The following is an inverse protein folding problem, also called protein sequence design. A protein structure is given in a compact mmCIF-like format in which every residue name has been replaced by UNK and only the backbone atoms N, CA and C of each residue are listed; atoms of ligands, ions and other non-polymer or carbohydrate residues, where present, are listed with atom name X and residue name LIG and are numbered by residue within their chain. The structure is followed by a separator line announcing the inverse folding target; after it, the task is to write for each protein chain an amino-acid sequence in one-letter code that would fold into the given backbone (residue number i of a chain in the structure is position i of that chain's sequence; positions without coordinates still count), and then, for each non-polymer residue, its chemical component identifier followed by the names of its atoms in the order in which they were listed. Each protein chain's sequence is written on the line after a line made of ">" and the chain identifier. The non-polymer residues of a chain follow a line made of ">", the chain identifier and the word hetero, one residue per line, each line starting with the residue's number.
data_IF_572620168814
#
_entry.id   IF_572620168814
#
_cell.length_a   1.000
_cell.length_b   1.000
_cell.length_c   1.000
_cell.angle_alpha   90.00
_cell.angle_beta   90.00
_cell.angle_gamma   90.00
#
_symmetry.space_group_name_H-M   'P 1'
#
loop_
_entity.id
_entity.type
_entity.pdbx_description
1 polymer ?
#
# COMPACT_ATOMS: atom_id res chain seq x y z
N UNK A 1 2.26 14.30 -9.06
CA UNK A 1 2.37 14.53 -7.86
C UNK A 1 1.58 13.65 -6.81
N UNK A 2 2.15 12.87 -5.75
CA UNK A 2 1.24 12.18 -5.00
C UNK A 2 1.19 13.08 -3.77
N UNK A 3 -0.10 13.77 -3.50
CA UNK A 3 -0.75 14.95 -2.67
C UNK A 3 -0.81 13.96 -1.19
N UNK A 4 -0.18 13.05 -1.07
CA UNK A 4 0.50 12.16 0.54
C UNK A 4 1.32 11.49 0.35
N UNK A 5 2.27 11.47 -0.50
CA UNK A 5 3.35 10.37 -0.80
C UNK A 5 3.84 9.40 0.23
N UNK A 6 3.14 8.08 -0.24
CA UNK A 6 3.20 7.15 0.73
C UNK A 6 5.11 6.44 1.12
N UNK A 7 6.08 6.62 -0.12
CA UNK A 7 7.19 6.61 0.45
C UNK A 7 7.71 7.84 0.94
N UNK A 8 7.44 8.71 1.45
CA UNK A 8 7.71 9.69 2.64
C UNK A 8 7.05 9.53 3.92
N UNK A 9 6.02 8.59 3.74
CA UNK A 9 5.18 7.71 5.12
C UNK A 9 3.77 8.72 5.05
N UNK A 10 3.58 8.80 4.45
CA UNK A 10 1.92 9.47 4.40
C UNK A 10 1.64 10.93 4.86
N UNK A 11 3.19 11.56 5.06
CA UNK A 11 3.29 13.20 5.64
C UNK A 11 2.25 14.06 5.23
N UNK A 12 1.31 14.72 5.49
CA UNK A 12 0.36 15.31 4.91
C UNK A 12 0.76 16.71 4.04
N UNK A 13 0.82 17.38 3.25
CA UNK A 13 1.05 18.51 2.96
C UNK A 13 1.17 19.61 3.33
N UNK A 14 1.95 20.39 3.76
CA UNK A 14 1.77 21.95 5.05
C UNK A 14 0.39 22.84 3.97
N UNK A 15 0.07 23.31 5.13
CA UNK A 15 -1.20 24.11 4.77
C UNK A 15 -0.87 25.25 3.72
N UNK A 16 -2.34 24.96 2.61
CA UNK A 16 -1.55 25.76 1.34
C UNK A 16 -0.38 25.63 0.57
N UNK A 17 -0.14 24.79 0.80
CA UNK A 17 1.20 24.16 -0.29
C UNK A 17 0.63 23.15 -1.73
N UNK A 18 -0.35 22.54 -1.58
CA UNK A 18 -1.46 22.57 -3.01
C UNK A 18 -1.46 23.75 -3.98
N UNK A 19 -2.47 24.49 -2.79
CA UNK A 19 -3.10 25.47 -3.70
C UNK A 19 -2.03 27.06 -4.27
N UNK A 20 -0.76 26.40 -3.40
CA UNK A 20 0.50 27.55 -4.02
C UNK A 20 0.92 27.18 -5.32
N UNK A 21 1.13 25.46 -5.23
CA UNK A 21 1.70 24.97 -6.29
C UNK A 21 0.65 25.33 -7.86
N UNK A 22 -0.65 24.65 -7.44
CA UNK A 22 -1.51 25.34 -8.33
C UNK A 22 -1.49 26.79 -9.37
N UNK A 23 -1.60 28.13 -8.18
CA UNK A 23 -1.32 28.90 -7.94
C UNK A 23 -0.04 29.19 -9.58
N UNK A 24 0.98 28.66 -8.71
CA UNK A 24 2.58 29.01 -9.57
C UNK A 24 2.15 28.18 -11.12
N UNK A 25 1.78 27.04 -10.80
CA UNK A 25 1.69 26.28 -12.37
C UNK A 25 1.11 26.88 -13.55
N UNK A 26 -0.43 27.49 -12.72
CA UNK A 26 -1.13 27.98 -13.68
C UNK A 26 -0.49 29.80 -14.61
N UNK A 27 0.20 30.02 -13.27
CA UNK A 27 0.86 31.43 -14.42
C UNK A 27 1.85 30.89 -14.81
N UNK A 28 2.45 29.76 -15.11
CA UNK A 28 3.29 29.47 -16.20
C UNK A 28 2.79 28.48 -17.48
N UNK A 29 1.13 27.83 -17.09
CA UNK A 29 0.89 27.15 -18.16
C UNK A 29 0.60 25.80 -18.11
N UNK A 30 1.14 25.15 -16.77
CA UNK A 30 1.86 24.11 -16.60
C UNK A 30 0.27 23.25 -15.45
N UNK A 31 0.59 21.93 -16.53
CA UNK A 31 -0.48 20.98 -16.29
C UNK A 31 -0.18 20.30 -14.97
N UNK A 32 -0.85 20.35 -13.78
CA UNK A 32 -0.83 19.46 -12.96
C UNK A 32 -1.50 18.33 -12.77
N UNK A 33 -0.45 17.05 -12.55
CA UNK A 33 -1.54 16.03 -12.28
C UNK A 33 -0.98 15.00 -10.96
N UNK A 34 -2.13 15.44 -10.42
CA UNK A 34 -2.14 14.29 -9.11
C UNK A 34 -2.24 12.76 -9.42
N UNK A 35 -1.58 12.37 -8.32
CA UNK A 35 -0.96 10.82 -8.32
C UNK A 35 -2.13 10.67 -7.30
N UNK A 36 -3.28 9.73 -7.28
CA UNK A 36 -4.30 9.66 -6.01
C UNK A 36 -4.59 8.25 -6.11
N UNK A 37 -3.64 7.11 -7.01
CA UNK A 37 -3.72 5.50 -7.01
C UNK A 37 -3.35 5.11 -5.48
N UNK A 38 -2.95 5.67 -4.48
CA UNK A 38 -2.75 5.67 -3.56
C UNK A 38 -3.90 6.03 -2.40
N UNK A 39 -3.56 7.64 -2.70
CA UNK A 39 -4.04 8.80 -2.04
C UNK A 39 -5.68 9.48 -1.83
N UNK A 40 -6.36 8.44 -3.16
CA UNK A 40 -7.68 8.53 -3.09
C UNK A 40 -8.79 7.90 -1.85
N UNK A 41 -8.36 7.10 -1.19
CA UNK A 41 -8.58 6.47 0.06
C UNK A 41 -8.92 7.24 1.03
N UNK A 42 -8.30 8.45 1.37
CA UNK A 42 -7.88 9.49 2.35
C UNK A 42 -9.04 9.90 3.31
N UNK A 43 -10.10 9.99 2.09
CA UNK A 43 -11.52 10.68 2.28
C UNK A 43 -12.46 10.12 1.20
N UNK A 44 -13.52 10.71 1.38
CA UNK A 44 -14.55 10.80 0.30
C UNK A 44 -14.13 11.47 -1.30
N UNK A 45 -13.33 12.42 -0.95
CA UNK A 45 -13.16 13.90 -1.83
C UNK A 45 -11.82 13.18 -2.39
N UNK A 46 -10.88 12.18 -2.13
CA UNK A 46 -9.52 12.11 -1.95
C UNK A 46 -8.75 12.92 -1.32
N UNK A 47 -7.34 13.20 -1.59
CA UNK A 47 -6.51 13.90 -0.96
C UNK A 47 -6.84 15.77 -1.53
N UNK A 48 -6.98 15.57 -3.32
CA UNK A 48 -7.39 16.83 -3.81
C UNK A 48 -8.66 17.68 -2.90
N UNK A 49 -9.61 16.97 -2.42
CA UNK A 49 -10.58 18.02 -1.65
C UNK A 49 -9.94 17.84 -0.17
N UNK A 50 -9.58 16.63 0.26
CA UNK A 50 -9.06 17.31 1.77
C UNK A 50 -8.11 18.11 2.31
N UNK A 51 -7.08 18.05 0.79
CA UNK A 51 -5.95 19.19 0.91
C UNK A 51 -6.18 20.39 0.00
N UNK A 52 -6.84 20.73 -0.76
CA UNK A 52 -7.51 22.19 -1.28
C UNK A 52 -6.77 21.87 -2.57
N UNK A 53 -6.39 21.17 -3.07
CA UNK A 53 -5.88 21.15 -4.15
C UNK A 53 -7.00 21.19 -5.57
N UNK A 54 -6.22 21.49 -7.00
CA UNK A 54 -7.18 21.95 -8.38
C UNK A 54 -6.06 21.07 -9.21
N UNK A 55 -6.22 19.76 -9.28
CA UNK A 55 -5.08 19.46 -10.18
C UNK A 55 -6.04 19.36 -11.54
N UNK A 56 -4.96 19.56 -12.72
CA UNK A 56 -5.36 18.94 -14.11
C UNK A 56 -6.38 17.62 -14.59
N UNK A 57 -5.41 16.95 -13.96
CA UNK A 57 -5.60 15.93 -14.39
C UNK A 57 -5.34 14.99 -13.26
N UNK A 58 -6.04 13.76 -12.49
CA UNK A 58 -5.52 12.92 -11.50
C UNK A 58 -5.50 11.24 -11.93
N UNK A 59 -4.73 10.82 -11.95
CA UNK A 59 -4.57 9.02 -11.72
C UNK A 59 -4.88 9.06 -10.80
N UNK A 60 -5.64 7.52 -11.15
CA UNK A 60 -5.95 6.83 -10.02
C UNK A 60 -6.19 5.34 -10.26
N UNK A 61 -6.54 3.97 -9.09
CA UNK A 61 -6.20 2.75 -9.67
C UNK A 61 -6.45 2.07 -8.28
N UNK A 62 -5.97 1.18 -7.80
CA UNK A 62 -6.53 0.21 -6.46
C UNK A 62 -7.49 0.20 -5.93
N UNK A 63 -8.10 1.06 -5.58
CA UNK A 63 -9.36 0.63 -4.44
C UNK A 63 -10.75 0.82 -5.93
N UNK A 64 -10.49 1.54 -6.72
CA UNK A 64 -11.53 1.51 -8.25
C UNK A 64 -11.95 0.88 -8.80
N UNK A 65 -11.37 -0.61 -8.63
CA UNK A 65 -11.25 -1.94 -9.30
C UNK A 65 -11.73 -3.02 -8.16
N UNK A 66 -12.23 -2.76 -7.29
CA UNK A 66 -12.85 -3.67 -6.28
C UNK A 66 -11.79 -5.05 -6.24
N UNK A 67 -10.57 -4.70 -6.02
CA UNK A 67 -9.88 -5.70 -6.28
C UNK A 67 -8.58 -6.22 -7.49
N UNK A 68 -9.62 -6.08 -8.80
CA UNK A 68 -9.26 -6.27 -9.56
C UNK A 68 -8.01 -4.96 -10.22
N UNK A 69 -7.24 -5.70 -11.37
CA UNK A 69 -6.34 -4.81 -11.99
C UNK A 69 -7.28 -3.86 -12.98
N UNK A 70 -6.75 -2.34 -12.37
CA UNK A 70 -6.52 -1.29 -12.97
C UNK A 70 -6.45 0.24 -12.46
N UNK A 71 -6.39 0.89 -14.06
CA UNK A 71 -5.88 1.66 -13.79
C UNK A 71 -6.68 3.10 -14.40
N UNK A 72 -6.98 4.53 -14.12
CA UNK A 72 -7.68 5.21 -14.64
C UNK A 72 -6.85 6.92 -14.92
N UNK A 73 -7.26 7.98 -15.73
CA UNK A 73 -6.91 9.23 -15.43
C UNK A 73 -7.99 10.13 -15.76
N UNK A 74 -8.21 10.70 -14.92
CA UNK A 74 -9.67 11.60 -15.17
C UNK A 74 -9.33 12.90 -15.21
N UNK A 75 -9.74 14.33 -14.76
CA UNK A 75 -9.68 15.76 -14.73
C UNK A 75 -10.39 16.64 -15.31
N UNK A 76 -9.60 17.97 -16.00
CA UNK A 76 -10.63 18.85 -16.48
C UNK A 76 -11.19 18.38 -18.29
N UNK A 77 -12.35 18.38 -18.69
CA UNK A 77 -12.92 18.40 -19.90
C UNK A 77 -11.69 18.95 -20.95
N UNK A 78 -11.29 19.91 -21.11
CA UNK A 78 -10.23 20.60 -21.77
C UNK A 78 -9.29 20.19 -22.39
N UNK A 79 -8.57 19.42 -21.30
CA UNK A 79 -7.81 18.44 -21.36
C UNK A 79 -7.74 17.13 -21.64
N UNK A 80 -8.75 16.46 -21.27
CA UNK A 80 -9.42 15.20 -21.63
C UNK A 80 -10.23 15.29 -23.02
N UNK A 81 -9.91 16.39 -23.73
CA UNK A 81 -10.68 15.82 -25.01
C UNK A 81 -9.57 16.47 -26.24
N UNK A 82 -8.07 16.07 -25.69
CA UNK A 82 -7.22 14.89 -26.01
C UNK A 82 -7.71 13.71 -26.85
N UNK A 83 -8.59 12.33 -25.93
CA UNK A 83 -8.91 11.98 -26.12
C UNK A 83 -10.35 11.14 -26.51
N UNK A 84 -10.84 12.89 -26.85
CA UNK A 84 -12.45 12.07 -27.25
C UNK A 84 -12.18 12.03 -28.89
N UNK A 85 -12.95 10.45 -28.83
CA UNK A 85 -13.01 10.15 -30.48
C UNK A 85 -13.93 10.72 -31.46
N UNK A 86 -15.30 11.66 -31.29
CA UNK A 86 -15.71 12.98 -31.83
C UNK A 86 -16.09 12.47 -33.23
N UNK A 87 -16.13 13.21 -33.95
CA UNK A 87 -15.82 12.82 -35.53
C UNK A 87 -14.97 12.80 -36.49
N UNK A 88 -14.21 13.18 -35.97
CA UNK A 88 -12.29 13.28 -36.49
C UNK A 88 -11.14 12.52 -36.44
N UNK A 89 -11.95 10.90 -34.86
CA UNK A 89 -11.04 10.69 -34.48
C UNK A 89 -10.02 11.48 -33.63
N UNK A 90 -9.69 10.81 -32.06
CA UNK A 90 -9.40 11.43 -31.15
C UNK A 90 -7.91 11.78 -31.39
N UNK A 91 -7.08 13.37 -31.04
CA UNK A 91 -6.15 13.63 -30.88
C UNK A 91 -4.67 13.16 -30.37
N UNK A 92 -5.04 11.59 -29.03
CA UNK A 92 -3.89 11.16 -28.98
C UNK A 92 -5.54 10.10 -28.50
N UNK A 93 -4.54 8.56 -29.34
CA UNK A 93 -5.32 7.22 -28.86
C UNK A 93 -4.93 6.96 -27.28
N UNK A 94 -5.96 5.96 -26.75
CA UNK A 94 -5.73 6.04 -25.19
C UNK A 94 -6.73 4.53 -25.06
N UNK A 95 -5.65 3.45 -24.84
CA UNK A 95 -6.78 2.30 -24.61
C UNK A 95 -5.94 0.79 -24.48
N UNK A 96 -6.81 -0.18 -24.89
CA UNK A 96 -5.94 -1.58 -24.50
C UNK A 96 -6.66 -2.38 -24.17
N UNK A 97 -6.43 -3.94 -24.43
CA UNK A 97 -7.17 -5.32 -24.12
C UNK A 97 -8.26 -5.45 -23.25
N UNK A 98 -7.52 -5.00 -22.16
CA UNK A 98 -8.53 -5.06 -20.72
C UNK A 98 -8.97 -3.54 -20.28
N UNK A 99 -8.89 -3.01 -20.89
CA UNK A 99 -9.16 -1.34 -20.62
C UNK A 99 -11.02 -1.89 -20.47
N UNK A 100 -11.28 -1.05 -19.68
CA UNK A 100 -12.87 -1.05 -19.29
C UNK A 100 -13.80 -2.60 -19.46
N UNK A 101 -12.75 -3.18 -19.19
CA UNK A 101 -13.44 -5.05 -18.99
C UNK A 101 -14.50 -5.13 -17.82
N UNK A 102 -15.51 -6.20 -18.52
CA UNK A 102 -16.58 -5.96 -17.71
C UNK A 102 -16.69 -6.56 -15.99
N UNK A 103 -15.53 -7.19 -15.84
CA UNK A 103 -15.25 -7.97 -14.23
C UNK A 103 -14.99 -6.65 -13.74
N UNK A 104 -13.33 -6.17 -13.94
CA UNK A 104 -12.71 -5.07 -13.32
C UNK A 104 -13.86 -3.74 -13.02
N UNK A 105 -15.02 -3.50 -14.39
CA UNK A 105 -16.05 -2.10 -13.78
C UNK A 105 -16.69 -2.70 -13.18
N UNK A 106 -17.54 -3.58 -13.15
CA UNK A 106 -18.67 -4.25 -11.97
C UNK A 106 -18.13 -4.08 -10.93
N UNK A 107 -16.77 -5.11 -10.42
CA UNK A 107 -16.37 -4.80 -8.72
C UNK A 107 -15.33 -3.62 -8.15
N UNK A 108 -15.20 -2.72 -9.20
CA UNK A 108 -15.22 -1.31 -9.24
C UNK A 108 -16.36 -0.07 -8.95
N UNK A 109 -17.14 -0.77 -9.48
CA UNK A 109 -18.72 -0.05 -9.16
C UNK A 109 -19.11 -0.39 -7.69
N UNK A 110 -19.02 -1.34 -7.48
CA UNK A 110 -19.79 -1.77 -6.19
C UNK A 110 -18.83 -1.41 -5.43
N UNK A 111 -17.49 -1.47 -4.98
CA UNK A 111 -16.84 -0.88 -4.00
C UNK A 111 -16.46 0.72 -3.75
N UNK A 112 -16.61 1.33 -5.24
CA UNK A 112 -16.62 2.73 -4.87
C UNK A 112 -18.17 3.32 -4.38
N UNK A 113 -19.44 2.59 -4.64
CA UNK A 113 -20.74 2.48 -4.38
C UNK A 113 -20.57 2.57 -2.57
N UNK A 114 -20.14 1.00 -2.09
CA UNK A 114 -19.90 1.12 -0.58
C UNK A 114 -18.64 2.06 0.17
N UNK A 115 -18.10 2.82 -0.75
CA UNK A 115 -16.96 3.46 -0.25
C UNK A 115 -17.79 4.54 -0.02
N UNK A 116 -18.88 4.91 0.86
CA UNK A 116 -19.63 6.03 1.37
C UNK A 116 -18.81 6.98 2.39
N UNK A 117 -20.16 7.90 2.45
CA UNK A 117 -19.19 9.38 3.63
C UNK A 117 -19.20 8.80 4.98
N UNK A 118 -19.90 7.73 5.65
CA UNK A 118 -19.76 7.18 6.53
C UNK A 118 -18.68 5.97 6.82
N UNK A 119 -18.87 5.28 5.57
CA UNK A 119 -17.50 4.27 5.52
C UNK A 119 -16.51 4.98 5.51
N UNK A 120 -15.72 5.95 4.76
CA UNK A 120 -15.13 6.74 4.83
C UNK A 120 -14.65 7.54 6.29
N UNK A 121 -15.98 8.00 7.01
CA UNK A 121 -15.32 8.48 8.68
C UNK A 121 -15.01 7.25 9.37
N UNK A 122 -15.97 6.34 9.51
CA UNK A 122 -15.66 5.04 9.80
C UNK A 122 -14.20 4.37 9.77
N UNK A 123 -13.41 4.78 8.57
CA UNK A 123 -12.02 4.30 8.24
C UNK A 123 -11.01 5.47 8.95
N UNK A 124 -11.50 6.39 9.02
CA UNK A 124 -10.63 7.52 9.52
C UNK A 124 -10.51 7.61 11.14
N UNK A 125 -11.54 7.10 11.63
CA UNK A 125 -11.68 7.03 13.13
C UNK A 125 -10.96 5.66 13.22
N UNK A 126 -10.97 4.42 12.65
CA UNK A 126 -10.14 3.52 12.45
C UNK A 126 -8.87 3.63 12.93
N UNK A 127 -8.31 4.79 11.49
CA UNK A 127 -6.96 5.09 11.54
C UNK A 127 -6.73 5.34 12.14
N UNK A 128 -7.53 6.71 12.71
CA UNK A 128 -6.40 7.32 13.69
C UNK A 128 -6.82 6.65 15.24
N UNK A 129 -7.31 5.90 15.77
CA UNK A 129 -7.39 5.17 16.78
C UNK A 129 -6.11 3.91 16.81
N UNK A 130 -5.57 3.61 15.38
CA UNK A 130 -4.38 2.59 15.30
C UNK A 130 -3.14 3.99 15.50
N UNK A 131 -3.07 4.75 14.79
CA UNK A 131 -1.63 5.58 14.77
C UNK A 131 -1.44 5.92 16.50
N UNK A 132 -3.00 6.66 16.99
CA UNK A 132 -2.68 7.00 18.28
C UNK A 132 -2.63 5.69 18.83
N UNK A 133 -2.69 4.80 19.55
CA UNK A 133 -1.77 3.16 19.75
C UNK A 133 -0.79 2.91 19.98
N UNK A 134 0.07 2.85 18.11
CA UNK A 134 1.18 2.64 17.86
C UNK A 134 2.15 3.81 18.20
N UNK A 135 1.96 5.53 18.49
CA UNK A 135 2.37 6.50 19.05
C UNK A 135 2.70 6.37 20.68
N UNK A 136 1.07 5.95 21.09
CA UNK A 136 1.74 5.32 22.86
C UNK A 136 3.04 4.67 22.98
N UNK A 137 2.55 3.48 21.98
CA UNK A 137 3.53 2.14 22.31
C UNK A 137 5.12 3.07 22.35
N UNK A 138 5.78 3.41 20.88
CA UNK A 138 6.58 3.74 20.88
C UNK A 138 7.07 5.21 22.27
N UNK A 139 6.34 6.08 22.23
CA UNK A 139 6.91 6.71 23.39
C UNK A 139 6.81 5.90 24.89
N UNK A 140 6.16 4.66 25.07
CA UNK A 140 6.02 3.96 26.51
C UNK A 140 7.69 3.15 26.43
N UNK A 141 8.18 2.48 24.99
CA UNK A 141 9.04 1.86 24.73
C UNK A 141 10.36 2.28 25.18
N UNK A 142 10.53 3.81 24.78
CA UNK A 142 11.53 4.88 24.47
C UNK A 142 12.31 4.98 22.85
N UNK A 143 11.95 3.91 22.05
CA UNK A 143 12.76 3.80 20.78
C UNK A 143 12.54 4.98 20.27
N UNK A 144 12.78 5.32 18.94
CA UNK A 144 12.57 6.20 18.22
C UNK A 144 11.55 5.88 17.31
N UNK A 145 10.59 6.04 16.96
CA UNK A 145 9.67 5.93 15.93
C UNK A 145 8.17 6.85 16.12
N UNK A 146 6.99 6.06 14.72
CA UNK A 146 5.62 6.92 15.13
C UNK A 146 4.84 6.42 13.98
N UNK A 147 3.67 6.65 14.68
CA UNK A 147 2.74 6.13 13.50
C UNK A 147 2.22 7.25 12.76
N UNK A 148 2.68 7.43 11.30
CA UNK A 148 2.21 9.00 10.74
C UNK A 148 1.32 8.33 9.88
N UNK A 149 0.85 9.38 9.03
CA UNK A 149 -0.46 9.53 7.95
C UNK A 149 -1.42 9.89 8.32
N UNK A 150 -2.90 9.63 7.45
CA UNK A 150 -3.89 10.22 7.53
C UNK A 150 -5.08 9.56 7.25
N UNK A 151 -6.19 10.09 7.13
CA UNK A 151 -7.62 8.53 7.31
C UNK A 151 -7.61 7.53 7.33
N UNK A 152 -7.84 6.87 6.69
CA UNK A 152 -7.43 5.08 6.82
C UNK A 152 -6.20 5.09 6.97
N UNK A 153 -4.93 5.46 6.48
CA UNK A 153 -3.62 5.22 5.82
C UNK A 153 -2.76 5.49 6.78
N UNK A 154 -1.86 4.83 7.00
CA UNK A 154 -0.64 5.11 8.41
C UNK A 154 0.67 4.11 7.69
N UNK A 155 1.85 4.47 8.08
CA UNK A 155 3.21 4.24 8.75
C UNK A 155 3.86 3.72 9.41
N UNK A 156 4.49 2.76 9.92
CA UNK A 156 5.16 2.82 10.99
C UNK A 156 6.72 3.35 10.39
N UNK A 157 6.96 4.47 11.34
CA UNK A 157 8.50 5.14 10.69
C UNK A 157 9.50 4.83 12.09
N UNK A 158 10.56 4.19 11.89
CA UNK A 158 11.29 3.95 12.97
C UNK A 158 12.72 5.54 13.50
N UNK A 159 11.92 6.36 13.80
CA UNK A 159 12.26 7.74 13.25
C UNK A 159 11.85 8.51 14.32
N UNK A 160 12.27 9.32 15.36
CA UNK A 160 11.98 9.74 16.42
C UNK A 160 11.62 11.35 15.94
N UNK A 161 12.34 11.84 15.20
CA UNK A 161 12.14 13.66 14.61
C UNK A 161 10.72 13.75 14.15
N UNK A 162 10.55 15.38 14.33
CA UNK A 162 9.27 15.27 13.38
C UNK A 162 9.54 15.56 11.81
N UNK A 163 8.62 14.77 11.03
CA UNK A 163 8.54 14.41 9.68
C UNK A 163 7.85 15.05 8.77
N UNK A 164 8.40 16.03 7.94
CA UNK A 164 7.58 17.46 7.29
C UNK A 164 7.46 16.96 5.35
N UNK A 165 8.79 16.06 5.46
CA UNK A 165 9.00 16.60 3.71
C UNK A 165 10.30 14.98 3.69
N UNK A 166 10.48 14.38 2.73
CA UNK A 166 11.52 13.80 2.40
C UNK A 166 12.82 13.44 3.14
N UNK A 167 13.71 14.72 2.76
CA UNK A 167 14.69 14.93 4.06
C UNK A 167 14.38 14.45 4.80
N UNK A 168 13.83 15.05 5.54
CA UNK A 168 13.60 14.31 7.10
C UNK A 168 13.12 13.14 7.45
N UNK A 169 12.62 12.14 6.26
CA UNK A 169 12.33 10.70 6.50
C UNK A 169 13.37 9.77 6.56
N UNK A 170 14.68 10.60 6.15
CA UNK A 170 15.90 9.66 5.44
C UNK A 170 16.99 9.63 6.56
N UNK A 171 16.85 8.38 7.55
CA UNK A 171 18.04 8.46 8.77
C UNK A 171 18.53 7.01 9.01
N UNK A 172 20.35 6.92 8.89
CA UNK A 172 21.10 5.85 8.87
C UNK A 172 20.74 5.02 9.92
N UNK A 173 19.95 4.03 9.57
CA UNK A 173 19.80 2.44 10.56
C UNK A 173 18.38 3.04 10.98
N UNK A 174 17.37 3.42 10.11
CA UNK A 174 16.12 3.39 10.05
C UNK A 174 15.33 2.04 9.27
N UNK A 175 15.82 2.24 8.56
CA UNK A 175 15.63 0.77 7.95
C UNK A 175 16.09 -0.58 8.25
N UNK A 176 17.58 -0.80 8.89
CA UNK A 176 17.23 -1.53 10.00
C UNK A 176 16.56 -1.96 10.96
N UNK A 177 15.99 -0.76 11.53
CA UNK A 177 14.85 -0.78 12.74
C UNK A 177 13.73 -1.40 11.80
N UNK A 178 13.00 -0.78 11.44
CA UNK A 178 12.06 -1.13 10.26
C UNK A 178 11.71 -2.49 9.88
N UNK A 179 12.92 -3.34 9.35
CA UNK A 179 12.62 -4.43 9.08
C UNK A 179 12.58 -5.34 10.37
N UNK A 180 13.46 -5.12 11.04
CA UNK A 180 13.08 -6.14 12.28
C UNK A 180 11.89 -5.76 13.24
N UNK A 181 11.03 -4.23 12.90
CA UNK A 181 9.91 -4.15 13.71
C UNK A 181 8.81 -5.14 12.84
N UNK A 182 8.87 -5.20 11.36
CA UNK A 182 8.52 -6.07 10.25
C UNK A 182 8.14 -7.33 10.98
N UNK A 183 9.36 -8.02 10.64
CA UNK A 183 9.85 -9.48 11.48
C UNK A 183 9.14 -9.93 12.30
N UNK A 184 9.68 -8.79 14.15
CA UNK A 184 8.71 -8.69 14.57
C UNK A 184 7.05 -8.25 14.65
N UNK A 185 6.49 -8.13 14.34
CA UNK A 185 5.40 -7.95 13.77
C UNK A 185 4.53 -9.35 13.21
N UNK A 186 5.14 -9.92 11.81
CA UNK A 186 4.81 -10.76 11.21
C UNK A 186 4.84 -12.66 11.88
N UNK A 187 5.97 -11.92 12.85
CA UNK A 187 6.12 -13.64 13.73
C UNK A 187 5.04 -13.69 15.07
N UNK A 188 4.29 -12.08 15.39
CA UNK A 188 3.42 -12.12 15.91
C UNK A 188 2.22 -12.22 15.37
N UNK A 189 1.84 -12.62 14.19
CA UNK A 189 0.95 -12.89 12.92
C UNK A 189 0.33 -11.70 12.75
N UNK A 190 1.16 -10.13 12.85
CA UNK A 190 0.24 -9.05 12.08
C UNK A 190 1.19 -8.81 10.60
N UNK A 191 0.68 -8.96 9.63
CA UNK A 191 0.66 -8.91 8.52
C UNK A 191 1.11 -7.22 8.34
N UNK A 192 2.14 -6.27 8.35
CA UNK A 192 2.11 -4.88 7.78
C UNK A 192 3.50 -4.71 6.42
N UNK A 193 3.26 -3.98 5.39
CA UNK A 193 4.58 -3.61 4.63
C UNK A 193 5.80 -3.64 4.71
N UNK A 194 6.51 -4.14 4.59
CA UNK A 194 8.16 -3.91 4.84
C UNK A 194 8.62 -2.96 3.53
N UNK A 195 7.51 -2.06 3.59
CA UNK A 195 8.37 -0.65 2.72
C UNK A 195 9.57 0.13 3.37
N UNK A 196 10.56 0.28 3.72
CA UNK A 196 11.37 0.47 4.27
C UNK A 196 11.34 2.20 3.92
N UNK A 197 12.47 2.63 4.66
CA UNK A 197 12.96 4.39 4.04
C UNK A 197 13.28 3.92 3.10
N UNK A 198 12.99 5.18 1.95
CA UNK A 198 13.57 5.00 0.91
C UNK A 198 15.45 5.28 0.74
N UNK A 199 15.82 4.36 1.18
CA UNK A 199 17.32 3.61 0.91
C UNK A 199 17.57 3.32 -0.60
N UNK A 200 18.88 4.37 -1.03
CA UNK A 200 18.94 4.41 -2.15
C UNK A 200 18.62 4.21 -3.01
N UNK A 201 17.81 4.76 -4.06
CA UNK A 201 18.24 4.88 -5.53
C UNK A 201 19.42 4.53 -6.28
N UNK A 202 20.12 3.71 -6.71
CA UNK A 202 21.29 3.36 -7.21
C UNK A 202 22.46 4.75 -8.18
N UNK A 203 22.81 5.13 -7.06
CA UNK A 203 23.83 5.95 -7.50
C UNK A 203 25.17 5.15 -7.67
N UNK A 204 25.17 4.08 -8.61
CA UNK A 204 26.39 2.96 -8.84
C UNK A 204 26.73 3.21 -10.17
N UNK A 205 27.04 4.87 -10.55
CA UNK A 205 27.71 5.23 -11.38
C UNK A 205 28.79 5.82 -11.59
N UNK A 206 29.91 5.43 -10.53
CA UNK A 206 31.33 5.25 -10.16
C UNK A 206 32.04 4.64 -11.11
N UNK A 207 32.46 5.38 -12.35
CA UNK A 207 33.76 4.97 -13.49
C UNK A 207 34.59 4.62 -13.13
N UNK A 208 35.29 3.49 -12.52
CA UNK A 208 36.88 2.95 -11.91
C UNK A 208 37.31 1.45 -12.45
N UNK A 209 38.26 1.31 -13.46
CA UNK A 209 38.10 -0.27 -13.62
C UNK A 209 39.20 -0.61 -12.71
N UNK A 210 38.79 -1.75 -12.07
CA UNK A 210 39.77 -2.34 -11.09
C UNK A 210 38.95 -3.80 -11.01
N UNK A 211 39.91 -4.84 -10.73
CA UNK A 211 39.31 -6.28 -11.19
C UNK A 211 40.06 -6.69 -10.13
N UNK A 212 39.20 -8.35 -10.26
CA UNK A 212 39.76 -9.33 -9.35
C UNK A 212 40.02 -9.40 -7.91
N UNK A 213 38.99 -9.48 -7.21
CA UNK A 213 38.79 -10.62 -6.07
C UNK A 213 37.73 -11.28 -6.04
N UNK A 214 38.18 -12.96 -5.76
CA UNK A 214 37.07 -14.10 -5.63
C UNK A 214 36.63 -14.42 -3.92
N UNK A 215 35.20 -14.96 -4.45
CA UNK A 215 34.83 -15.37 -3.19
C UNK A 215 33.61 -14.69 -2.61
N UNK A 216 32.29 -14.91 -2.66
CA UNK A 216 31.66 -15.24 -1.21
C UNK A 216 30.41 -15.08 -1.80
N UNK A 217 29.57 -16.59 -2.09
CA UNK A 217 27.64 -16.70 -2.04
C UNK A 217 27.58 -17.14 -1.16
N UNK A 218 26.60 -16.29 -0.02
CA UNK A 218 25.80 -16.76 0.63
C UNK A 218 24.96 -17.93 0.66
N UNK A 219 25.31 -19.20 1.28
CA UNK A 219 24.48 -20.57 0.73
C UNK A 219 22.87 -20.33 1.24
N UNK A 220 22.24 -21.30 0.47
CA UNK A 220 20.71 -21.56 0.86
C UNK A 220 20.87 -22.71 2.23
N UNK A 221 19.86 -22.07 3.65
CA UNK A 221 19.85 -22.77 4.94
C UNK A 221 18.48 -23.25 4.15
N UNK A 222 18.62 -24.54 3.75
CA UNK A 222 17.55 -25.66 3.68
C UNK A 222 18.04 -26.54 5.02
N UNK A 223 17.71 -26.25 5.99
CA UNK A 223 17.88 -27.54 7.57
C UNK A 223 16.24 -27.97 7.79
N UNK A 224 16.10 -29.23 6.84
CA UNK A 224 14.82 -29.97 7.44
C UNK A 224 15.55 -30.67 8.67
N UNK A 225 14.58 -30.64 9.37
CA UNK A 225 14.74 -31.32 11.10
C UNK A 225 13.18 -32.60 11.13
N UNK A 226 14.25 -33.34 11.17
CA UNK A 226 13.62 -34.53 11.18
C UNK A 226 14.12 -35.33 12.36
N UNK A 227 13.39 -35.90 13.74
CA UNK A 227 13.96 -36.80 14.63
C UNK A 227 13.52 -38.20 14.72
N UNK A 228 14.63 -38.54 15.15
CA UNK A 228 14.78 -39.98 15.71
C UNK A 228 15.92 -40.43 16.79
N UNK A 229 15.49 -41.93 17.67
CA UNK A 229 14.66 -42.77 17.75
C UNK A 229 15.22 -43.40 19.08
N UNK A 230 14.87 -44.61 19.67
CA UNK A 230 13.80 -44.99 19.03
C UNK A 230 13.04 -45.74 20.85
N UNK A 231 12.32 -46.05 21.23
CA UNK A 231 12.27 -48.05 21.30
C UNK A 231 10.74 -48.48 21.64
N UNK A 232 10.47 -49.54 21.18
CA UNK A 232 10.94 -50.95 20.73
C UNK A 232 9.57 -52.09 20.54
N UNK A 233 9.64 -52.90 20.21
CA UNK A 233 8.48 -54.14 19.33
C UNK A 233 7.89 -54.35 20.18
N UNK A 234 6.50 -55.05 19.41
CA UNK A 234 5.73 -56.55 20.05
C UNK A 234 4.76 -56.88 20.10
N UNK A 235 3.60 -56.56 19.96
CA UNK A 235 2.81 -57.53 18.65
C UNK A 235 1.68 -58.05 19.06
N UNK A 236 0.70 -58.52 17.93
CA UNK A 236 -0.70 -59.40 18.06
C UNK A 236 -1.57 -58.86 17.79
N UNK A 237 -2.65 -60.06 17.25
CA UNK A 237 -3.66 -59.27 16.57
C UNK A 237 -5.06 -59.84 17.11
N UNK A 238 -6.24 -59.40 17.61
CA UNK A 238 -7.69 -59.53 17.62
C UNK A 238 -8.77 -59.00 17.19
N UNK A 239 -9.52 -59.02 15.77
CA UNK A 239 -11.23 -59.06 16.01
C UNK A 239 -11.85 -58.61 16.95
N UNK A 240 -12.64 -57.04 16.23
CA UNK A 240 -13.90 -57.11 15.89
C UNK A 240 -15.08 -56.31 17.18
N UNK A 241 -15.74 -56.23 16.65
CA UNK A 241 -17.49 -55.40 17.20
C UNK A 241 -16.68 -53.82 16.39
N UNK A 242 -17.86 -53.05 15.93
CA UNK A 242 -19.00 -52.86 16.00
C UNK A 242 -19.49 -51.70 16.51
N UNK A 243 -20.06 -50.68 16.47
CA UNK A 243 -21.85 -50.62 16.17
C UNK A 243 -21.46 -49.71 14.89
N UNK A 244 -22.83 -49.99 14.09
CA UNK A 244 -23.84 -49.52 13.46
C UNK A 244 -24.83 -49.77 14.11
N UNK A 245 -25.89 -48.46 14.25
CA UNK A 245 -27.48 -48.49 14.42
C UNK A 245 -28.03 -47.28 13.24
N UNK A 246 -29.02 -48.03 12.90
CA UNK A 246 -30.13 -46.81 11.87
C UNK A 246 -31.48 -46.57 12.28
N UNK A 247 -31.59 -45.40 11.71
CA UNK A 247 -33.36 -44.79 11.02
C UNK A 247 -33.35 -43.56 12.20
N UNK A 248 -34.75 -42.85 11.62
CA UNK A 248 -34.97 -42.76 10.29
C UNK A 248 -36.32 -41.96 10.58
N UNK A 249 -36.91 -41.36 9.00
CA UNK A 249 -37.56 -41.57 7.67
C UNK A 249 -37.88 -40.68 6.95
N UNK A 250 -38.61 -41.89 5.74
CA UNK A 250 -39.49 -40.43 4.84
C UNK A 250 -40.24 -39.61 5.66
N UNK A 251 -40.82 -37.97 4.88
CA UNK A 251 -41.00 -38.49 3.18
C UNK A 251 -42.11 -36.91 3.37
N UNK A 252 -42.41 -36.60 2.01
CA UNK A 252 -42.17 -37.03 0.73
C UNK A 252 -42.05 -35.51 -0.52
#
# INVERSE_FOLDING_TARGET
>A
MDPLANRMGFIPPAPGFLTHLREVTRAYGILVIFDEVISLRVGYTGAQGRYGGDPDLTAMGKIIGGGFPVGATGGKGEVMAVFDPGTKGPRILSGGTFSANPVTMTAGLAAIQAMDRATFARLEDMGARVRQRLNEVFKKSGQPGQATGDGSLFRLMTIGRQLRNYRDSVEPGADARSSRLFMALLDAGIMVNDNGVPEHAHERSGTGPDRDRPGALPRSVDQRIAPSSPVGESGGAAAGRGWDIHGSGAGA
#
